data_IF_981553772456
#
_entry.id   IF_981553772456
#
_cell.length_a   1.000
_cell.length_b   1.000
_cell.length_c   1.000
_cell.angle_alpha   90.00
_cell.angle_beta   90.00
_cell.angle_gamma   90.00
#
_symmetry.space_group_name_H-M   'P 1'
#
loop_
_entity.id
_entity.type
_entity.pdbx_description
1 polymer ?
#
# COMPACT_ATOMS: atom_id res chain seq x y z
N UNK A 1 -8.98 -52.45 -28.31
CA UNK A 1 -8.61 -50.91 -28.79
C UNK A 1 -9.35 -50.07 -27.57
N UNK A 2 -10.74 -50.40 -27.22
CA UNK A 2 -10.92 -49.34 -26.52
C UNK A 2 -10.50 -48.92 -24.85
N UNK A 3 -9.43 -50.20 -24.73
CA UNK A 3 -8.64 -49.72 -23.04
C UNK A 3 -7.87 -48.76 -23.43
N UNK A 4 -6.77 -48.43 -24.57
CA UNK A 4 -5.72 -47.69 -24.86
C UNK A 4 -6.25 -46.28 -24.57
N UNK A 5 -7.39 -45.89 -25.37
CA UNK A 5 -8.26 -44.22 -25.18
C UNK A 5 -8.88 -44.10 -24.33
N UNK A 6 -8.98 -45.06 -22.96
CA UNK A 6 -9.30 -44.91 -21.61
C UNK A 6 -7.65 -44.28 -20.68
N UNK A 7 -6.57 -45.12 -20.68
CA UNK A 7 -5.40 -44.78 -20.49
C UNK A 7 -4.83 -43.44 -21.02
N UNK A 8 -5.38 -43.24 -21.98
CA UNK A 8 -4.40 -41.96 -22.34
C UNK A 8 -5.23 -40.82 -22.10
N UNK A 9 -6.42 -40.79 -21.83
CA UNK A 9 -7.40 -39.38 -21.61
C UNK A 9 -7.42 -39.42 -20.19
N UNK A 10 -6.89 -40.09 -19.28
CA UNK A 10 -6.51 -40.31 -17.46
C UNK A 10 -5.25 -39.75 -17.69
N UNK A 11 -4.43 -40.14 -18.33
CA UNK A 11 -2.65 -39.45 -18.21
C UNK A 11 -3.14 -38.02 -18.69
N UNK A 12 -4.05 -37.46 -19.46
CA UNK A 12 -4.21 -36.37 -19.93
C UNK A 12 -4.44 -35.05 -18.46
N UNK A 13 -5.50 -35.68 -17.71
CA UNK A 13 -6.24 -34.94 -16.47
C UNK A 13 -5.29 -34.65 -15.45
N UNK A 14 -4.20 -36.19 -15.60
CA UNK A 14 -3.43 -36.33 -14.26
C UNK A 14 -2.13 -34.93 -14.87
N UNK A 15 -2.29 -34.79 -16.00
CA UNK A 15 -0.98 -34.14 -16.15
C UNK A 15 -1.56 -32.19 -15.84
N UNK A 16 -2.59 -32.37 -16.26
CA UNK A 16 -3.58 -31.02 -16.08
C UNK A 16 -3.27 -30.71 -14.73
N UNK A 17 -3.57 -31.21 -13.75
CA UNK A 17 -4.07 -30.90 -12.32
C UNK A 17 -2.49 -30.91 -11.19
N UNK A 18 -1.50 -31.10 -11.82
CA UNK A 18 -0.16 -31.09 -11.45
C UNK A 18 0.43 -29.14 -11.71
N UNK A 19 -0.36 -28.74 -12.64
CA UNK A 19 -0.03 -27.03 -12.83
C UNK A 19 -0.23 -26.20 -12.36
N UNK A 20 -0.72 -26.55 -10.72
CA UNK A 20 -1.13 -25.71 -9.20
C UNK A 20 -0.07 -25.66 -8.61
N UNK A 21 0.59 -26.16 -8.44
CA UNK A 21 1.43 -26.69 -7.20
C UNK A 21 2.90 -25.76 -7.75
N UNK A 22 3.23 -25.33 -8.99
CA UNK A 22 4.60 -24.77 -9.08
C UNK A 22 4.24 -23.70 -8.70
N UNK A 23 3.22 -22.82 -7.48
CA UNK A 23 2.85 -22.01 -6.72
C UNK A 23 3.79 -21.77 -5.62
N UNK A 24 3.80 -23.03 -4.44
CA UNK A 24 4.44 -22.77 -3.34
C UNK A 24 5.61 -22.17 -2.90
N UNK A 25 5.54 -21.08 -3.51
CA UNK A 25 6.68 -20.40 -2.27
C UNK A 25 6.43 -19.97 -0.68
N UNK A 26 5.79 -21.70 0.08
CA UNK A 26 5.20 -20.99 1.07
C UNK A 26 6.71 -21.40 1.78
N UNK A 27 7.60 -21.93 1.89
CA UNK A 27 8.58 -21.95 2.83
C UNK A 27 10.50 -22.28 1.74
N UNK A 28 10.37 -22.12 0.16
CA UNK A 28 11.07 -21.85 -0.40
C UNK A 28 12.35 -20.09 -0.56
N UNK A 29 13.33 -19.87 -1.52
CA UNK A 29 14.10 -19.30 -1.55
C UNK A 29 13.05 -17.54 -1.67
N UNK A 30 11.94 -17.74 -2.49
CA UNK A 30 10.82 -17.16 -2.21
C UNK A 30 10.80 -16.32 -0.87
N UNK A 31 10.42 -17.01 -0.38
CA UNK A 31 9.78 -16.50 0.63
C UNK A 31 10.72 -15.23 1.84
N UNK A 32 12.08 -15.66 1.75
CA UNK A 32 13.31 -14.80 2.36
C UNK A 32 13.47 -13.95 1.72
N UNK A 33 13.51 -13.61 0.17
CA UNK A 33 12.85 -12.82 -0.98
C UNK A 33 11.83 -11.56 -0.73
N UNK A 34 10.63 -12.58 -0.80
CA UNK A 34 9.44 -11.85 -0.15
C UNK A 34 9.95 -10.87 1.31
N UNK A 35 10.10 -11.53 2.18
CA UNK A 35 10.50 -10.91 3.65
C UNK A 35 11.11 -9.47 3.26
N UNK A 36 12.36 -10.11 2.43
CA UNK A 36 13.21 -8.59 2.67
C UNK A 36 12.76 -7.62 1.66
N UNK A 37 11.96 -7.97 0.77
CA UNK A 37 11.07 -6.92 -0.38
C UNK A 37 10.25 -6.09 0.58
N UNK A 38 9.31 -7.19 1.35
CA UNK A 38 8.53 -6.64 2.76
C UNK A 38 9.70 -5.28 3.53
N UNK A 39 10.49 -5.94 3.95
CA UNK A 39 11.16 -5.16 4.87
C UNK A 39 11.90 -3.72 4.11
N UNK A 40 11.21 -3.89 2.86
CA UNK A 40 12.55 -2.78 2.23
C UNK A 40 11.37 -1.37 1.75
N UNK A 41 10.05 -2.23 2.20
CA UNK A 41 9.32 -0.91 1.79
C UNK A 41 9.02 -0.10 3.16
N UNK A 42 9.38 1.32 2.85
CA UNK A 42 9.27 2.34 3.60
C UNK A 42 7.79 2.90 4.04
N UNK A 43 7.64 2.84 5.75
CA UNK A 43 6.49 3.21 5.82
C UNK A 43 5.97 4.13 5.12
N UNK A 44 4.48 4.87 5.11
CA UNK A 44 4.50 6.26 4.16
C UNK A 44 4.93 7.17 4.83
N UNK A 45 4.87 7.36 6.03
CA UNK A 45 5.34 8.72 6.83
C UNK A 45 6.69 8.87 7.21
N UNK A 46 7.64 7.86 6.57
CA UNK A 46 8.98 8.05 6.52
C UNK A 46 9.08 8.65 5.49
N UNK A 47 8.40 8.65 4.35
CA UNK A 47 8.37 10.17 3.28
C UNK A 47 8.52 11.33 3.46
N UNK A 48 7.87 11.56 4.69
CA UNK A 48 7.52 13.00 5.22
C UNK A 48 8.65 13.50 6.74
N UNK A 49 9.38 14.48 5.77
CA UNK A 49 10.65 14.65 6.38
C UNK A 49 10.56 16.23 6.93
N UNK A 50 11.32 16.69 8.33
CA UNK A 50 11.52 17.64 9.38
C UNK A 50 12.47 17.54 9.82
N UNK A 51 13.59 18.73 9.55
CA UNK A 51 14.91 18.66 9.98
C UNK A 51 14.87 18.94 11.47
N UNK A 52 16.01 18.16 12.36
CA UNK A 52 15.95 17.67 13.37
C UNK A 52 14.75 17.19 14.42
N UNK A 53 14.14 16.52 13.81
CA UNK A 53 12.39 15.46 14.13
C UNK A 53 13.28 14.00 14.43
N UNK A 54 12.79 13.60 15.44
CA UNK A 54 13.10 12.06 16.00
C UNK A 54 12.00 11.27 15.43
N UNK A 55 11.54 10.11 15.14
CA UNK A 55 10.71 9.13 15.01
C UNK A 55 9.98 9.17 15.31
N UNK A 56 9.61 9.07 16.94
CA UNK A 56 8.53 9.37 17.72
C UNK A 56 7.87 10.47 18.02
N UNK A 57 8.65 11.81 17.76
CA UNK A 57 7.99 13.21 17.55
C UNK A 57 7.21 13.04 16.00
N UNK A 58 7.97 12.66 14.83
CA UNK A 58 7.36 12.49 14.03
C UNK A 58 5.65 11.79 13.97
N UNK A 59 5.58 10.55 14.59
CA UNK A 59 4.87 10.16 14.74
C UNK A 59 3.67 10.50 15.36
N UNK A 60 4.10 11.16 16.33
CA UNK A 60 2.89 12.07 16.96
C UNK A 60 2.65 13.26 16.14
N UNK A 61 2.96 13.63 15.41
CA UNK A 61 2.57 14.67 14.30
C UNK A 61 1.86 14.47 13.57
N UNK A 62 2.00 12.88 13.25
CA UNK A 62 1.61 12.07 12.06
C UNK A 62 -0.10 11.49 12.38
N UNK A 63 -0.13 11.00 13.62
CA UNK A 63 -1.15 11.02 14.66
C UNK A 63 -2.07 12.05 14.69
N UNK A 64 -1.77 12.77 15.49
CA UNK A 64 -2.64 14.29 15.16
C UNK A 64 -2.93 14.56 13.71
N UNK A 65 -2.57 14.70 13.20
CA UNK A 65 -2.96 14.69 11.36
C UNK A 65 -3.92 13.89 11.14
N UNK A 66 -4.44 12.70 11.72
CA UNK A 66 -4.78 11.44 11.96
C UNK A 66 -4.57 10.38 11.17
N UNK A 67 -2.83 10.29 10.87
CA UNK A 67 -2.60 9.20 10.53
C UNK A 67 -2.51 7.85 11.90
N UNK A 68 -2.29 6.73 11.10
CA UNK A 68 -2.32 5.46 12.56
C UNK A 68 -0.99 5.84 13.26
N UNK A 69 -0.91 4.80 14.04
CA UNK A 69 0.36 4.76 15.34
C UNK A 69 1.29 3.88 14.87
N UNK A 70 1.05 3.08 13.74
CA UNK A 70 1.79 2.33 13.15
C UNK A 70 2.50 3.33 11.59
N UNK A 71 2.26 4.25 11.67
CA UNK A 71 3.07 4.96 10.88
C UNK A 71 2.31 5.07 9.43
N UNK A 72 1.06 3.88 8.99
CA UNK A 72 0.27 4.07 8.21
C UNK A 72 -0.90 4.74 8.26
N UNK A 73 -1.46 5.41 7.14
CA UNK A 73 -2.66 6.27 6.61
C UNK A 73 -4.27 5.71 6.44
N UNK A 74 -5.16 6.09 6.98
CA UNK A 74 -6.40 5.24 6.81
C UNK A 74 -7.51 6.19 7.07
N UNK A 75 -8.46 5.92 6.06
CA UNK A 75 -9.58 7.11 5.72
C UNK A 75 -10.52 6.35 7.36
N UNK A 76 -11.06 7.41 8.09
CA UNK A 76 -11.38 7.08 9.33
C UNK A 76 -12.86 7.85 8.66
N UNK A 77 -14.35 6.38 8.88
CA UNK A 77 -14.93 6.58 7.57
C UNK A 77 -16.25 7.03 9.23
N UNK A 78 -15.94 7.31 10.19
CA UNK A 78 -16.80 8.15 11.17
C UNK A 78 -16.56 9.91 10.43
N UNK A 79 -15.74 9.93 9.81
CA UNK A 79 -15.56 11.74 9.44
C UNK A 79 -16.34 11.84 7.92
N UNK A 80 -17.20 11.00 7.35
CA UNK A 80 -17.07 10.75 6.60
C UNK A 80 -18.89 11.83 6.82
N UNK A 81 -19.26 12.64 5.41
CA UNK A 81 -20.29 13.51 5.63
C UNK A 81 -21.41 12.79 4.86
N UNK A 82 -22.48 12.96 4.74
CA UNK A 82 -23.76 12.16 4.83
C UNK A 82 -24.47 13.05 2.98
N UNK A 83 -24.18 11.93 2.28
CA UNK A 83 -24.60 12.17 1.39
C UNK A 83 -22.99 12.34 0.03
N UNK A 84 -21.74 12.68 0.56
CA UNK A 84 -20.55 12.97 -0.10
C UNK A 84 -20.65 11.33 -0.93
N UNK A 85 -19.77 11.73 -1.97
CA UNK A 85 -19.50 10.50 -2.49
C UNK A 85 -18.09 9.63 -1.96
N UNK A 86 -18.09 8.50 -2.52
CA UNK A 86 -16.73 7.80 -1.73
C UNK A 86 -15.15 8.22 -2.57
N UNK A 87 -15.50 8.74 -3.10
CA UNK A 87 -13.78 9.80 -3.80
C UNK A 87 -14.04 10.53 -3.22
N UNK A 88 -14.77 11.76 -3.26
CA UNK A 88 -14.87 13.15 -2.64
C UNK A 88 -14.09 12.96 -1.09
N UNK A 89 -14.76 12.11 -0.27
CA UNK A 89 -14.68 11.77 0.52
C UNK A 89 -13.25 11.50 1.41
N UNK A 90 -12.68 10.01 0.14
CA UNK A 90 -11.45 10.03 0.33
C UNK A 90 -10.35 10.88 -0.18
N UNK A 91 -10.62 11.95 -1.00
CA UNK A 91 -10.15 12.60 -1.48
C UNK A 91 -9.57 13.69 -0.68
N UNK A 92 -11.05 14.59 0.17
CA UNK A 92 -10.79 15.02 1.01
C UNK A 92 -9.98 15.01 2.67
N UNK A 93 -10.37 13.85 3.04
CA UNK A 93 -9.41 13.35 3.94
C UNK A 93 -8.18 13.20 3.66
N UNK A 94 -7.83 12.52 2.25
CA UNK A 94 -6.38 12.73 1.97
C UNK A 94 -5.59 14.04 1.91
N UNK A 95 -6.25 15.10 1.14
CA UNK A 95 -5.89 16.40 1.52
C UNK A 95 -5.85 17.10 2.76
N UNK A 96 -6.75 16.60 3.40
CA UNK A 96 -6.73 17.58 5.42
C UNK A 96 -5.50 17.05 5.54
N UNK A 97 -5.21 15.85 5.46
CA UNK A 97 -4.10 15.26 5.78
C UNK A 97 -2.62 15.68 5.87
N UNK A 98 -2.52 15.90 4.21
CA UNK A 98 -0.92 16.55 3.87
C UNK A 98 -0.73 17.47 3.84
N UNK A 99 -1.95 18.47 3.99
CA UNK A 99 -2.21 19.83 4.36
C UNK A 99 -1.92 19.97 6.23
N UNK A 100 -2.17 19.23 6.91
CA UNK A 100 -1.99 19.02 8.13
C UNK A 100 -0.29 18.64 8.42
N UNK A 101 0.64 18.08 7.87
CA UNK A 101 1.39 17.77 7.87
C UNK A 101 2.13 19.11 7.48
N UNK A 102 2.15 19.31 6.08
CA UNK A 102 2.85 20.65 5.54
C UNK A 102 2.89 21.96 6.55
N UNK A 103 1.77 21.84 7.19
CA UNK A 103 1.50 23.14 8.59
C UNK A 103 2.84 22.91 9.78
N UNK A 104 2.89 21.38 9.51
CA UNK A 104 3.61 21.14 10.97
C UNK A 104 5.04 21.41 10.52
N UNK A 105 5.74 21.55 8.82
CA UNK A 105 6.95 21.79 9.05
C UNK A 105 7.16 20.88 7.72
N UNK A 106 6.54 19.31 7.74
CA UNK A 106 7.10 18.28 7.46
C UNK A 106 7.52 18.76 5.58
N UNK A 107 8.01 18.39 4.39
CA UNK A 107 7.93 18.23 3.20
C UNK A 107 7.90 16.51 2.75
N UNK A 108 7.15 16.35 2.09
CA UNK A 108 7.20 14.77 1.23
C UNK A 108 8.32 14.67 0.42
N UNK A 109 9.02 13.62 0.15
CA UNK A 109 10.13 13.14 -0.18
C UNK A 109 10.11 12.04 -1.24
N UNK A 110 8.50 11.59 -1.26
CA UNK A 110 8.28 10.10 -2.15
C UNK A 110 8.14 10.59 -3.79
N UNK A 111 7.67 9.92 -4.78
CA UNK A 111 7.61 9.99 -6.05
C UNK A 111 6.19 11.09 -6.30
N UNK A 112 6.69 12.39 -7.02
CA UNK A 112 5.81 13.33 -7.14
C UNK A 112 5.73 13.44 -8.82
N UNK A 113 6.30 12.15 -9.80
CA UNK A 113 6.54 12.30 -11.36
C UNK A 113 5.18 12.13 -11.78
N UNK A 114 4.10 11.42 -11.14
CA UNK A 114 2.25 10.99 -12.05
C UNK A 114 1.31 12.59 -12.07
N UNK A 115 0.94 12.96 -12.54
CA UNK A 115 0.18 13.93 -12.59
C UNK A 115 -1.18 14.02 -12.06
N UNK A 116 -1.25 12.57 -11.41
CA UNK A 116 -2.13 12.53 -10.13
C UNK A 116 -1.56 12.71 -8.86
N UNK A 117 -0.26 12.45 -8.55
CA UNK A 117 0.50 13.05 -7.53
C UNK A 117 0.77 14.60 -7.96
N UNK A 118 0.80 15.17 -8.72
CA UNK A 118 1.54 16.26 -8.98
C UNK A 118 0.02 17.47 -8.32
N UNK A 119 -1.00 16.99 -8.83
CA UNK A 119 -2.59 17.71 -8.11
C UNK A 119 -2.49 17.71 -6.58
N UNK A 120 -1.79 16.62 -6.09
CA UNK A 120 -1.51 16.55 -4.28
C UNK A 120 -1.24 17.75 -3.86
N UNK A 121 -1.67 18.12 -2.70
CA UNK A 121 -0.85 19.47 -2.20
C UNK A 121 0.38 19.04 -1.34
N UNK A 122 0.69 17.58 -1.30
CA UNK A 122 2.34 16.96 -0.76
C UNK A 122 3.30 17.24 -2.05
N UNK A 123 2.86 17.20 -3.04
CA UNK A 123 3.64 17.84 -4.15
C UNK A 123 3.64 18.70 -4.96
N UNK A 124 2.99 20.09 -4.07
CA UNK A 124 3.48 21.17 -4.02
C UNK A 124 2.14 21.94 -4.81
N UNK A 125 0.90 21.12 -5.03
CA UNK A 125 -0.62 21.65 -5.48
C UNK A 125 -0.73 22.66 -4.12
N UNK A 126 -1.48 23.95 -4.69
CA UNK A 126 -2.25 24.97 -3.49
C UNK A 126 -3.77 24.29 -3.81
#
# INVERSE_FOLDING_TARGET
>A
MKRFFYAFGFFCLLASLSGCLYGQCINGPCSLERKRMLNSIKPYSDYWVKDGMTQESRLRDWVDCGGQSNGNFSLDRSKRIPGESSETFRTRLEFDFQVCMIRHGYHYTGDCSSEYMRSRPLCGSR
#
